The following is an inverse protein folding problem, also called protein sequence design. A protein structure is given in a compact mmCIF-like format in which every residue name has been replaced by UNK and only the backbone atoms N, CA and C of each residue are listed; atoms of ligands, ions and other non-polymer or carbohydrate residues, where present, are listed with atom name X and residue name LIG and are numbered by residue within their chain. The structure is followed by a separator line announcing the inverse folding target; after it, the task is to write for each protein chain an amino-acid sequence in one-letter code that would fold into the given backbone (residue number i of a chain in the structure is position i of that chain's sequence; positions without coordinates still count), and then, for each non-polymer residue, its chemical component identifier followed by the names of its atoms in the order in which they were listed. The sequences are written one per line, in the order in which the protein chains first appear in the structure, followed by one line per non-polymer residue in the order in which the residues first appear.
data_IF_863642486464
#
_entry.id   IF_863642486464
#
_cell.length_a   1.000
_cell.length_b   1.000
_cell.length_c   1.000
_cell.angle_alpha   90.00
_cell.angle_beta   90.00
_cell.angle_gamma   90.00
#
_symmetry.space_group_name_H-M   'P 1'
#
loop_
_entity.id
_entity.type
_entity.pdbx_description
1 polymer ?
#
# COMPACT_ATOMS: atom_id res chain seq x y z
N UNK A 1 -39.36 3.21 -32.83
CA UNK A 1 -37.89 3.82 -32.27
C UNK A 1 -37.19 2.96 -31.45
N UNK A 2 -36.11 2.98 -31.70
CA UNK A 2 -35.15 2.24 -31.00
C UNK A 2 -34.46 2.94 -29.72
N UNK A 3 -35.01 2.78 -28.59
CA UNK A 3 -34.27 3.66 -27.52
C UNK A 3 -33.14 2.74 -26.97
N UNK A 4 -32.00 4.13 -27.45
CA UNK A 4 -30.55 3.73 -26.91
C UNK A 4 -30.57 4.47 -25.24
N UNK A 5 -30.21 3.27 -24.39
CA UNK A 5 -29.70 3.45 -23.07
C UNK A 5 -28.71 3.88 -23.14
N UNK A 6 -28.18 5.04 -23.15
CA UNK A 6 -26.89 5.70 -22.82
C UNK A 6 -26.12 5.09 -20.53
N UNK A 7 -26.41 4.45 -20.78
CA UNK A 7 -25.74 3.72 -19.28
C UNK A 7 -24.53 4.66 -18.79
N UNK A 8 -23.95 5.68 -18.81
CA UNK A 8 -23.00 6.51 -17.87
C UNK A 8 -22.20 5.93 -17.07
N UNK A 9 -21.23 4.88 -17.01
CA UNK A 9 -21.19 4.49 -15.57
C UNK A 9 -19.94 5.46 -14.82
N UNK A 10 -20.50 6.00 -13.98
CA UNK A 10 -19.51 7.12 -12.92
C UNK A 10 -18.49 6.44 -12.35
N UNK A 11 -17.32 5.86 -12.94
CA UNK A 11 -16.07 5.62 -12.48
C UNK A 11 -16.18 5.95 -11.15
N UNK A 12 -15.59 5.30 -9.72
CA UNK A 12 -15.19 6.13 -8.77
C UNK A 12 -13.72 6.07 -9.12
N UNK A 13 -13.30 7.57 -9.17
CA UNK A 13 -11.92 7.86 -9.34
C UNK A 13 -11.33 7.31 -7.85
N UNK A 14 -10.68 6.02 -8.10
CA UNK A 14 -9.69 5.84 -7.24
C UNK A 14 -8.83 6.87 -7.19
N UNK A 15 -8.73 7.70 -6.31
CA UNK A 15 -7.70 9.02 -5.94
C UNK A 15 -6.45 8.09 -4.99
N UNK A 16 -5.74 8.48 -6.21
CA UNK A 16 -4.25 8.36 -5.92
C UNK A 16 -4.53 8.94 -4.55
N UNK A 17 -3.90 8.86 -3.28
CA UNK A 17 -4.45 9.65 -1.98
C UNK A 17 -3.09 10.39 -2.25
N UNK A 18 -3.17 12.07 -2.97
CA UNK A 18 -1.83 12.58 -2.77
C UNK A 18 -2.09 13.50 -1.67
N UNK A 19 -1.38 14.71 -1.45
CA UNK A 19 -1.24 15.71 -0.49
C UNK A 19 -2.39 16.64 -1.55
N UNK A 20 -3.11 17.81 -0.81
CA UNK A 20 -3.83 18.41 -1.20
C UNK A 20 -2.73 19.07 -2.38
N UNK A 21 -3.07 19.39 -3.60
CA UNK A 21 -2.05 19.64 -4.57
C UNK A 21 -2.43 21.05 -4.94
N UNK A 22 -3.63 21.17 -4.99
CA UNK A 22 -4.12 23.42 -5.09
C UNK A 22 -3.41 23.88 -4.44
N UNK A 23 -3.13 24.93 -4.92
CA UNK A 23 -1.52 25.71 -4.24
C UNK A 23 -0.77 25.67 -3.29
N UNK A 24 -0.46 23.98 -3.77
CA UNK A 24 0.97 23.50 -2.73
C UNK A 24 2.25 24.17 -3.47
N UNK A 25 3.10 25.23 -2.91
CA UNK A 25 4.09 25.73 -3.30
C UNK A 25 5.42 24.97 -2.32
N UNK A 26 5.36 24.29 -2.00
CA UNK A 26 6.37 23.43 -1.28
C UNK A 26 6.18 22.55 -0.19
N UNK A 27 6.90 21.38 -0.59
CA UNK A 27 6.34 19.81 0.01
C UNK A 27 8.29 18.95 0.55
N UNK A 28 8.51 19.48 1.62
CA UNK A 28 9.99 18.74 1.99
C UNK A 28 9.32 17.18 3.05
N UNK A 29 10.07 16.11 2.28
CA UNK A 29 9.63 14.99 3.39
C UNK A 29 10.66 15.00 3.71
N UNK A 30 11.97 15.32 4.07
CA UNK A 30 13.09 14.97 4.68
C UNK A 30 13.52 13.44 4.57
N UNK A 31 13.25 12.83 3.88
CA UNK A 31 13.74 11.73 3.23
C UNK A 31 15.37 11.44 2.61
N UNK A 32 15.91 11.69 3.86
CA UNK A 32 17.35 11.96 3.63
C UNK A 32 18.30 13.19 3.08
N UNK A 33 17.27 13.68 2.68
CA UNK A 33 17.58 15.40 1.76
C UNK A 33 16.63 16.11 2.35
N UNK A 34 16.88 17.22 1.95
CA UNK A 34 15.99 18.80 2.42
C UNK A 34 15.23 19.25 1.07
N UNK A 35 15.54 18.49 -0.06
CA UNK A 35 14.66 18.75 -1.35
C UNK A 35 12.78 18.98 -1.16
N UNK A 36 12.81 19.97 -2.65
CA UNK A 36 11.57 20.32 -2.82
C UNK A 36 10.94 19.14 -3.62
N UNK A 37 9.28 18.66 -3.14
CA UNK A 37 9.56 17.48 -4.38
C UNK A 37 7.67 18.08 -4.65
N UNK A 38 7.61 19.25 -4.43
CA UNK A 38 6.75 20.22 -5.48
C UNK A 38 7.39 20.37 -6.55
N UNK A 39 6.50 21.37 -7.27
CA UNK A 39 6.37 21.30 -8.87
C UNK A 39 7.74 22.93 -8.79
N UNK A 40 7.67 23.71 -7.87
CA UNK A 40 8.28 24.44 -7.78
C UNK A 40 10.11 24.34 -7.28
N UNK A 41 10.18 23.32 -6.79
CA UNK A 41 11.94 22.65 -6.63
C UNK A 41 12.36 23.73 -6.04
N UNK A 42 11.86 24.24 -4.76
CA UNK A 42 12.48 24.94 -3.91
C UNK A 42 13.46 24.49 -3.12
N UNK A 43 14.43 23.73 -2.90
CA UNK A 43 15.30 22.63 -2.03
C UNK A 43 16.47 23.47 -0.97
N UNK A 44 15.39 23.38 0.21
CA UNK A 44 16.03 23.88 1.54
C UNK A 44 17.53 24.04 1.43
N UNK A 45 18.41 24.69 1.58
CA UNK A 45 19.92 24.66 1.91
C UNK A 45 20.24 24.88 3.70
N UNK A 46 21.27 23.87 3.72
CA UNK A 46 21.72 24.03 5.06
C UNK A 46 22.40 24.99 5.50
N UNK A 47 22.46 26.07 6.39
CA UNK A 47 23.12 26.44 7.20
C UNK A 47 23.48 26.05 8.75
N UNK A 48 24.54 26.15 8.85
CA UNK A 48 25.64 25.21 10.01
C UNK A 48 26.95 26.14 10.45
N UNK A 49 27.03 25.62 11.79
CA UNK A 49 28.14 26.10 12.09
C UNK A 49 29.28 26.07 12.15
N UNK A 50 30.66 26.16 12.08
CA UNK A 50 31.99 25.88 11.74
C UNK A 50 32.20 24.25 12.39
N UNK A 51 31.94 24.32 13.39
CA UNK A 51 32.11 22.95 14.37
C UNK A 51 31.19 21.76 14.11
N UNK A 52 30.20 21.98 13.82
CA UNK A 52 28.84 21.34 14.07
C UNK A 52 29.06 19.79 12.99
N UNK A 53 28.12 19.10 13.74
CA UNK A 53 27.90 17.90 13.06
C UNK A 53 26.85 17.48 12.17
N UNK A 54 26.94 17.15 10.50
CA UNK A 54 26.05 17.53 9.58
C UNK A 54 24.65 17.00 10.15
N UNK A 55 23.31 17.73 9.54
CA UNK A 55 22.14 17.62 9.98
C UNK A 55 21.38 16.03 9.87
N UNK A 56 21.00 15.23 10.33
CA UNK A 56 20.45 14.03 11.21
C UNK A 56 19.34 14.05 10.18
N UNK A 57 19.19 12.76 9.27
CA UNK A 57 18.29 12.12 8.93
C UNK A 57 17.78 10.73 9.90
N UNK A 58 16.78 11.02 10.72
CA UNK A 58 16.53 9.49 11.49
C UNK A 58 14.86 9.02 10.97
N UNK A 59 14.33 7.75 11.96
CA UNK A 59 12.75 7.38 11.86
C UNK A 59 12.09 8.27 11.92
N UNK A 60 11.00 8.27 10.93
CA UNK A 60 9.67 9.11 11.03
C UNK A 60 9.05 8.10 11.96
N UNK A 61 7.59 8.82 11.73
CA UNK A 61 6.61 8.12 12.73
C UNK A 61 5.28 6.90 12.65
N UNK A 62 6.08 6.22 11.12
CA UNK A 62 6.34 4.97 11.17
C UNK A 62 7.36 3.84 11.23
N UNK A 63 8.25 4.43 11.81
CA UNK A 63 9.52 3.76 11.86
C UNK A 63 10.38 3.91 10.81
N UNK A 64 10.41 4.44 10.11
CA UNK A 64 10.94 4.04 8.70
C UNK A 64 12.41 5.11 8.47
N UNK A 65 13.76 4.46 8.65
CA UNK A 65 14.74 4.60 8.41
C UNK A 65 15.39 6.39 7.75
N UNK A 66 15.63 7.47 7.88
CA UNK A 66 16.42 7.72 6.87
C UNK A 66 15.17 8.82 6.58
N UNK A 67 13.87 8.98 6.93
CA UNK A 67 12.39 9.35 6.56
C UNK A 67 11.79 10.37 7.66
N UNK A 68 12.67 11.15 8.66
CA UNK A 68 12.66 12.67 9.32
C UNK A 68 14.11 13.05 9.50
N UNK A 69 13.93 14.61 9.36
CA UNK A 69 14.86 15.31 9.87
C UNK A 69 14.81 15.36 11.17
N UNK A 70 16.28 15.52 11.86
CA UNK A 70 16.76 15.59 13.27
C UNK A 70 17.62 16.90 13.62
N UNK A 71 16.95 18.10 14.40
CA UNK A 71 17.52 19.40 14.96
C UNK A 71 18.02 18.90 16.25
N UNK A 72 19.40 18.57 16.08
CA UNK A 72 20.29 18.15 17.30
C UNK A 72 20.35 20.08 18.30
N UNK A 73 19.88 21.15 18.07
CA UNK A 73 20.38 22.59 18.23
C UNK A 73 20.71 22.66 19.69
N UNK A 74 21.29 24.15 19.82
CA UNK A 74 21.79 24.34 21.12
C UNK A 74 21.73 26.00 20.71
N UNK A 75 21.72 27.01 22.14
CA UNK A 75 21.86 28.05 21.33
C UNK A 75 23.33 28.81 21.36
N UNK A 76 24.53 28.01 21.43
CA UNK A 76 25.27 28.54 20.68
C UNK A 76 25.69 27.36 19.85
N UNK A 77 25.02 26.89 19.56
CA UNK A 77 25.76 25.56 18.47
C UNK A 77 24.07 24.88 17.50
N UNK A 78 23.87 25.28 16.57
CA UNK A 78 22.82 24.99 15.57
C UNK A 78 23.05 25.03 14.36
N UNK A 79 21.95 24.64 13.71
CA UNK A 79 21.94 24.40 11.82
C UNK A 79 20.24 24.65 11.90
N UNK A 80 20.88 25.13 10.53
CA UNK A 80 19.00 25.36 10.34
C UNK A 80 18.34 25.09 8.35
N UNK A 81 17.52 25.07 8.18
CA UNK A 81 17.31 25.10 6.63
C UNK A 81 16.75 26.44 6.36
N UNK A 82 17.04 26.84 4.92
CA UNK A 82 16.59 27.63 4.21
C UNK A 82 16.89 27.60 3.01
N UNK A 83 15.64 28.49 2.03
CA UNK A 83 15.51 28.91 0.95
C UNK A 83 15.13 30.23 0.81
N UNK A 84 15.87 31.11 0.35
CA UNK A 84 15.99 32.63 -0.60
C UNK A 84 16.33 32.86 -1.99
N UNK A 85 15.80 33.45 -2.70
CA UNK A 85 14.51 34.10 -2.48
C UNK A 85 13.07 33.06 -3.12
N UNK A 86 12.55 33.15 -2.07
CA UNK A 86 11.03 32.41 -2.24
C UNK A 86 9.58 33.68 -3.13
N UNK A 87 8.95 33.22 -3.94
CA UNK A 87 8.14 34.70 -4.40
C UNK A 87 6.64 34.33 -4.62
N UNK A 88 6.10 33.00 -3.89
CA UNK A 88 4.69 32.61 -4.12
C UNK A 88 3.76 33.85 -4.03
N UNK A 89 2.77 33.91 -4.70
CA UNK A 89 1.31 34.57 -4.87
C UNK A 89 0.74 34.35 -3.93
N UNK A 90 0.75 35.34 -2.67
CA UNK A 90 -0.24 35.08 -1.76
C UNK A 90 -1.55 35.73 -1.61
N UNK A 91 -1.91 35.87 -2.72
CA UNK A 91 -3.40 36.84 -3.20
C UNK A 91 -4.58 36.13 -2.06
N UNK A 92 -4.43 34.43 -2.14
CA UNK A 92 -5.35 33.57 -1.66
C UNK A 92 -4.98 33.66 -0.15
N UNK A 93 -3.73 34.07 0.03
CA UNK A 93 -3.73 33.40 1.54
C UNK A 93 -2.33 32.57 1.93
N UNK A 94 -1.98 32.24 3.09
CA UNK A 94 -0.84 30.90 3.41
C UNK A 94 -1.34 29.89 3.95
N UNK A 95 -1.15 28.88 4.11
CA UNK A 95 -1.20 27.56 5.08
C UNK A 95 0.21 27.26 5.04
N UNK A 96 0.45 25.92 6.04
CA UNK A 96 1.62 25.18 6.67
C UNK A 96 1.10 24.54 7.62
N UNK A 97 1.78 23.36 7.31
CA UNK A 97 1.59 22.37 7.64
C UNK A 97 2.41 21.38 8.13
N UNK A 98 3.09 20.32 8.82
CA UNK A 98 4.07 19.86 9.63
C UNK A 98 4.01 18.95 10.68
N UNK A 99 4.93 17.68 10.58
CA UNK A 99 4.93 16.78 12.12
C UNK A 99 6.32 17.42 12.26
N UNK A 100 5.76 17.18 13.87
CA UNK A 100 6.72 17.87 14.97
C UNK A 100 6.87 16.93 15.89
N UNK A 101 7.90 16.52 16.43
CA UNK A 101 8.33 15.23 17.52
C UNK A 101 9.42 16.49 18.44
N UNK A 102 8.81 16.30 20.06
CA UNK A 102 9.60 17.14 20.99
C UNK A 102 9.34 16.52 22.11
N UNK A 103 11.15 16.23 22.15
CA UNK A 103 11.07 15.54 23.95
C UNK A 103 11.48 16.02 24.46
N UNK A 104 11.94 17.64 24.57
CA UNK A 104 12.70 18.62 25.13
C UNK A 104 11.67 19.61 25.38
N UNK A 105 11.31 20.23 26.59
CA UNK A 105 10.56 21.49 27.05
C UNK A 105 11.63 22.57 26.28
N UNK A 106 10.37 23.31 24.74
CA UNK A 106 11.62 24.35 24.65
C UNK A 106 11.98 25.74 25.34
N UNK A 107 12.97 26.06 24.90
CA UNK A 107 13.38 26.96 26.28
C UNK A 107 13.84 28.40 25.26
N UNK A 108 13.48 29.34 25.99
CA UNK A 108 13.52 30.58 25.40
C UNK A 108 13.31 31.02 23.57
N UNK A 109 11.74 30.32 23.06
CA UNK A 109 11.26 30.97 22.33
C UNK A 109 11.74 30.17 20.97
N UNK A 110 11.75 28.94 20.83
CA UNK A 110 12.19 28.20 19.30
C UNK A 110 11.18 28.04 18.61
N UNK A 111 12.13 28.08 17.28
CA UNK A 111 11.23 28.30 16.09
C UNK A 111 11.32 27.19 15.33
N UNK A 112 10.74 26.15 15.00
CA UNK A 112 10.37 25.39 14.27
C UNK A 112 10.51 25.80 12.79
N UNK A 113 9.54 26.65 12.72
CA UNK A 113 9.46 27.32 11.37
C UNK A 113 9.13 28.85 11.44
N UNK A 114 9.96 30.20 10.31
CA UNK A 114 10.13 31.21 10.11
C UNK A 114 9.50 31.50 8.79
N UNK A 115 8.93 32.38 8.52
CA UNK A 115 8.81 33.19 6.99
C UNK A 115 9.59 34.45 7.00
N UNK A 116 10.85 35.42 6.01
CA UNK A 116 10.98 36.22 6.05
C UNK A 116 10.43 37.41 5.09
N UNK A 117 10.43 38.87 5.20
CA UNK A 117 10.84 39.36 4.05
C UNK A 117 12.11 40.22 3.72
N UNK A 118 12.65 40.24 2.67
CA UNK A 118 14.09 39.88 2.24
C UNK A 118 14.68 41.30 2.65
N UNK A 119 14.14 41.96 3.60
CA UNK A 119 15.13 43.50 3.53
C UNK A 119 15.39 43.55 4.97
N UNK A 120 14.57 42.83 6.11
CA UNK A 120 14.43 43.24 7.28
C UNK A 120 15.01 42.26 8.05
N UNK A 121 15.02 43.00 9.30
CA UNK A 121 15.73 41.94 10.58
C UNK A 121 14.77 41.34 11.17
N UNK A 122 12.88 41.49 10.85
CA UNK A 122 11.61 40.93 11.07
C UNK A 122 11.33 39.84 10.46
N UNK A 123 10.74 39.64 10.88
CA UNK A 123 9.83 37.95 10.58
C UNK A 123 8.68 38.46 9.55
N UNK A 124 7.94 37.80 9.17
CA UNK A 124 6.56 37.82 8.81
C UNK A 124 5.61 36.99 9.34
N UNK A 125 5.83 35.89 8.87
CA UNK A 125 5.17 35.06 9.75
C UNK A 125 5.92 33.94 10.22
N UNK A 126 5.38 33.27 11.74
CA UNK A 126 6.35 32.53 12.05
C UNK A 126 5.64 31.18 13.09
N UNK A 127 5.96 30.03 13.79
CA UNK A 127 5.57 29.29 14.88
C UNK A 127 6.96 29.69 15.88
N UNK A 128 6.46 29.85 17.43
CA UNK A 128 7.68 30.24 17.61
C UNK A 128 6.61 29.39 19.26
N UNK A 129 7.44 28.12 20.22
CA UNK A 129 6.94 27.48 21.55
C UNK A 129 8.01 28.33 22.28
N UNK A 130 7.55 28.19 23.31
CA UNK A 130 8.25 28.38 24.40
C UNK A 130 7.61 27.36 25.86
N UNK A 131 8.45 27.76 26.77
CA UNK A 131 8.46 26.68 27.84
C UNK A 131 6.90 26.48 27.94
N UNK A 132 5.71 27.09 28.25
CA UNK A 132 4.69 27.42 28.38
C UNK A 132 3.37 27.01 27.29
N UNK A 133 3.68 27.94 25.86
CA UNK A 133 2.86 27.95 24.86
C UNK A 133 3.69 27.75 23.44
N UNK A 134 2.82 27.73 22.26
CA UNK A 134 3.25 27.75 21.16
C UNK A 134 2.15 29.41 20.91
N UNK A 135 3.13 30.00 20.09
CA UNK A 135 2.43 31.32 19.45
C UNK A 135 2.54 31.45 18.36
N UNK A 136 1.51 31.55 17.37
CA UNK A 136 1.51 31.95 16.29
C UNK A 136 1.76 33.49 15.90
N UNK A 137 2.74 33.70 14.87
CA UNK A 137 2.49 35.26 14.76
C UNK A 137 2.72 35.63 13.37
N UNK A 138 1.91 36.89 13.23
CA UNK A 138 2.07 37.26 11.84
C UNK A 138 1.94 38.38 11.91
N UNK A 139 3.06 39.26 11.12
CA UNK A 139 3.08 41.03 10.77
C UNK A 139 3.41 41.77 11.99
N UNK A 140 3.63 41.10 13.44
CA UNK A 140 4.01 41.68 14.73
C UNK A 140 2.82 42.09 15.88
N UNK A 141 1.42 40.79 15.18
CA UNK A 141 0.45 40.46 15.99
C UNK A 141 0.55 39.33 16.54
N UNK A 142 0.10 38.54 17.13
CA UNK A 142 0.02 37.04 17.21
C UNK A 142 -0.93 36.40 18.60
N UNK A 143 -1.20 35.38 18.11
CA UNK A 143 -2.16 34.88 19.48
C UNK A 143 -1.57 33.01 19.51
N UNK A 144 -2.02 32.55 20.63
CA UNK A 144 -1.20 31.38 21.81
C UNK A 144 -2.78 30.21 22.05
N UNK A 145 -2.80 29.79 20.86
CA UNK A 145 -3.46 28.63 20.63
C UNK A 145 -3.63 27.89 21.57
N UNK A 146 -2.50 27.25 22.09
CA UNK A 146 -2.33 26.19 23.00
C UNK A 146 -1.35 26.17 23.66
N UNK A 147 -0.72 25.21 24.87
CA UNK A 147 0.42 25.37 25.56
C UNK A 147 1.23 24.16 24.95
N UNK A 148 2.50 24.58 25.37
CA UNK A 148 3.35 23.55 24.71
C UNK A 148 3.45 22.12 24.91
N UNK A 149 2.93 21.60 26.27
CA UNK A 149 2.68 20.21 27.09
C UNK A 149 2.28 19.70 26.02
N UNK A 150 0.95 20.11 24.69
CA UNK A 150 0.62 19.13 23.80
C UNK A 150 1.37 18.47 22.76
N UNK A 151 2.90 19.42 22.89
CA UNK A 151 3.74 18.85 21.71
C UNK A 151 4.88 18.03 23.15
N UNK A 152 5.19 18.29 24.22
CA UNK A 152 6.60 17.80 24.84
C UNK A 152 6.54 16.41 24.98
N UNK A 153 6.64 15.23 24.41
CA UNK A 153 6.35 14.41 24.83
C UNK A 153 5.48 13.53 24.47
N UNK A 154 4.70 13.92 23.53
CA UNK A 154 3.80 13.36 23.32
C UNK A 154 3.69 12.59 22.07
N UNK A 155 5.00 12.63 21.39
CA UNK A 155 5.62 11.76 20.42
C UNK A 155 5.21 12.65 18.91
N UNK A 156 4.73 12.21 18.02
CA UNK A 156 4.78 13.27 16.82
C UNK A 156 3.22 13.36 16.92
N UNK A 157 2.94 15.12 16.23
CA UNK A 157 2.37 16.17 16.20
C UNK A 157 1.89 16.70 15.36
N UNK A 158 0.94 16.90 14.32
CA UNK A 158 0.65 17.32 13.73
C UNK A 158 0.23 18.53 13.81
N UNK A 159 1.08 20.04 13.21
CA UNK A 159 1.00 20.93 13.31
C UNK A 159 0.63 21.84 12.38
N UNK A 160 -0.46 22.74 12.22
CA UNK A 160 -0.87 23.05 11.07
C UNK A 160 -1.47 25.05 11.38
N UNK A 161 -1.28 25.57 10.36
CA UNK A 161 -1.81 26.93 10.18
C UNK A 161 -2.56 27.53 9.06
N UNK A 162 -3.54 28.21 9.07
CA UNK A 162 -3.83 28.91 7.69
C UNK A 162 -4.11 30.31 8.04
N UNK A 163 -3.60 31.32 7.36
CA UNK A 163 -3.81 32.55 7.30
C UNK A 163 -4.49 33.06 5.91
N UNK A 164 -5.58 33.78 6.12
CA UNK A 164 -6.38 34.45 4.42
C UNK A 164 -5.35 35.22 3.99
N UNK A 165 -5.68 35.94 2.75
CA UNK A 165 -4.97 37.12 2.44
C UNK A 165 -5.20 38.40 3.26
N UNK A 166 -6.53 38.30 3.74
CA UNK A 166 -6.69 39.89 5.06
C UNK A 166 -5.85 39.14 6.72
N UNK A 167 -5.58 38.18 6.94
CA UNK A 167 -4.81 37.74 7.65
C UNK A 167 -5.55 37.41 9.05
N UNK A 168 -6.53 36.79 8.67
CA UNK A 168 -7.60 36.06 9.58
C UNK A 168 -6.64 34.50 9.65
N UNK A 169 -6.88 34.28 10.92
CA UNK A 169 -5.75 32.84 10.69
C UNK A 169 -6.66 31.61 11.24
N UNK A 170 -5.86 30.80 11.21
CA UNK A 170 -7.05 29.27 12.33
C UNK A 170 -5.31 28.68 12.20
N UNK A 171 -6.02 27.76 13.45
CA UNK A 171 -5.03 26.88 13.86
C UNK A 171 -5.03 25.45 14.13
N UNK A 172 -4.79 24.28 14.05
CA UNK A 172 -4.98 22.82 13.58
C UNK A 172 -3.85 22.15 14.76
N UNK A 173 -4.87 21.35 15.47
CA UNK A 173 -3.53 19.73 16.02
C UNK A 173 -3.74 18.77 15.62
N UNK A 174 -3.08 18.12 15.55
CA UNK A 174 -3.84 16.61 14.72
C UNK A 174 -4.89 16.63 13.58
N UNK A 175 -5.25 17.61 13.14
CA UNK A 175 -6.43 17.77 12.06
C UNK A 175 -7.38 18.08 12.22
N UNK A 176 -7.38 18.91 13.94
CA UNK A 176 -8.84 19.19 14.68
C UNK A 176 -8.45 20.97 14.84
N UNK A 177 -9.31 21.74 14.40
CA UNK A 177 -9.32 23.09 14.62
C UNK A 177 -9.24 23.07 15.93
N UNK A 178 -8.47 24.18 16.77
CA UNK A 178 -8.57 24.45 18.04
C UNK A 178 -8.53 25.86 18.27
N UNK A 179 -8.51 27.12 17.16
CA UNK A 179 -8.36 28.54 17.00
C UNK A 179 -8.91 28.85 16.30
N UNK A 180 -9.91 29.85 15.97
CA UNK A 180 -10.48 30.22 14.78
C UNK A 180 -10.42 31.56 14.52
N UNK A 181 -10.43 32.39 13.14
CA UNK A 181 -10.98 33.64 13.26
C UNK A 181 -10.22 34.52 13.85
N UNK A 182 -8.90 34.04 14.23
CA UNK A 182 -7.67 35.53 14.68
C UNK A 182 -7.58 35.88 13.67
N UNK A 183 -7.55 37.66 14.50
CA UNK A 183 -6.91 38.48 13.59
C UNK A 183 -5.40 38.83 13.31
N UNK A 184 -4.95 38.49 12.28
CA UNK A 184 -3.44 38.74 11.99
C UNK A 184 -3.12 39.63 11.53
N UNK A 185 -1.83 40.22 11.23
CA UNK A 185 -1.45 41.16 9.89
C UNK A 185 -1.34 39.82 8.42
N UNK A 186 -1.57 40.76 7.09
CA UNK A 186 -1.89 39.41 6.17
C UNK A 186 -0.41 38.78 5.88
N UNK A 187 -0.45 37.81 5.27
CA UNK A 187 1.09 36.83 5.42
C UNK A 187 1.86 37.52 3.93
N UNK A 188 3.14 37.27 4.45
CA UNK A 188 3.88 38.24 3.34
C UNK A 188 5.17 36.95 3.37
N UNK A 189 5.70 36.59 2.71
CA UNK A 189 7.33 35.52 2.28
C UNK A 189 7.73 35.81 0.78
N UNK A 190 9.18 36.07 1.56
CA UNK A 190 10.43 36.35 0.70
C UNK A 190 11.52 35.17 0.99
N UNK A 191 11.41 34.46 2.26
CA UNK A 191 12.57 33.29 2.51
C UNK A 191 11.50 32.58 3.76
N UNK A 192 11.69 30.85 3.59
CA UNK A 192 11.39 30.13 4.56
C UNK A 192 12.92 29.80 4.92
N UNK A 193 12.28 29.79 6.34
CA UNK A 193 13.52 29.36 7.29
C UNK A 193 12.67 28.41 8.33
N UNK A 194 13.85 26.49 8.00
CA UNK A 194 13.30 25.96 9.11
C UNK A 194 13.93 25.75 10.19
N UNK A 195 14.19 24.94 11.53
CA UNK A 195 14.41 25.04 12.78
C UNK A 195 15.37 26.29 13.09
N UNK A 196 15.04 27.63 12.49
CA UNK A 196 15.21 28.49 14.20
C UNK A 196 14.60 29.65 12.75
N UNK A 197 15.00 30.92 13.47
CA UNK A 197 15.07 32.44 13.24
C UNK A 197 15.29 33.21 13.83
N UNK A 198 15.52 34.52 12.99
CA UNK A 198 16.15 35.98 13.81
C UNK A 198 15.40 36.38 15.34
N UNK A 199 16.09 36.46 16.05
CA UNK A 199 15.87 36.77 17.50
C UNK A 199 15.40 35.89 18.26
N UNK A 200 15.60 34.51 18.00
CA UNK A 200 15.09 33.58 18.99
C UNK A 200 15.84 32.32 19.00
N UNK A 201 15.37 31.49 19.50
CA UNK A 201 16.23 29.89 19.89
C UNK A 201 15.62 28.93 19.09
N UNK A 202 17.13 28.57 18.47
CA UNK A 202 17.11 27.34 17.97
C UNK A 202 16.62 25.99 17.83
N UNK A 203 15.01 26.09 17.28
CA UNK A 203 14.68 24.65 17.11
C UNK A 203 15.49 23.11 17.63
N UNK A 204 14.82 22.00 18.49
CA UNK A 204 15.71 21.39 18.86
C UNK A 204 14.44 20.31 18.91
N UNK A 205 14.55 19.09 17.66
CA UNK A 205 13.07 18.47 18.63
C UNK A 205 13.28 17.46 16.55
N UNK A 206 12.19 16.50 16.23
CA UNK A 206 12.07 16.27 14.97
C UNK A 206 10.84 16.75 13.87
N UNK A 207 11.45 16.76 13.24
CA UNK A 207 10.81 17.38 11.99
C UNK A 207 10.36 16.65 10.88
N UNK A 208 8.87 16.30 10.27
CA UNK A 208 8.37 15.20 9.18
C UNK A 208 7.79 16.48 8.13
N UNK A 209 7.85 15.78 6.86
CA UNK A 209 6.49 16.28 6.29
C UNK A 209 6.20 17.52 5.95
N UNK A 210 7.17 18.82 5.82
CA UNK A 210 6.78 20.03 5.86
C UNK A 210 6.03 20.68 4.36
N UNK A 211 4.46 20.82 4.82
CA UNK A 211 4.01 21.24 3.25
C UNK A 211 3.64 23.06 3.41
N UNK A 212 3.43 23.24 2.08
CA UNK A 212 3.64 24.87 2.20
C UNK A 212 2.25 25.32 1.11
N UNK A 213 1.80 25.74 1.29
CA UNK A 213 0.73 26.49 0.72
C UNK A 213 0.36 27.97 0.00
N UNK A 214 -0.26 28.31 -1.02
CA UNK A 214 -0.04 29.96 -1.10
C UNK A 214 -1.47 30.39 -1.22
N UNK A 215 -2.01 29.38 -0.41
CA UNK A 215 -3.73 29.90 -0.03
C UNK A 215 -4.24 29.36 1.36
N UNK A 216 -5.45 30.17 1.96
CA UNK A 216 -5.80 29.13 3.01
C UNK A 216 -6.53 27.97 2.61
N UNK A 217 -6.32 27.06 3.49
CA UNK A 217 -6.52 25.58 3.54
C UNK A 217 -7.80 25.51 4.18
N UNK A 218 -8.85 24.79 3.90
CA UNK A 218 -10.24 24.33 4.15
C UNK A 218 -9.93 23.29 5.31
N UNK A 219 -11.18 23.49 6.60
CA UNK A 219 -10.97 21.79 7.43
C UNK A 219 -10.86 20.72 7.13
N UNK A 220 -11.40 20.39 5.66
CA UNK A 220 -11.72 19.30 5.46
C UNK A 220 -9.94 18.89 4.77
N UNK A 221 -9.86 20.00 3.72
CA UNK A 221 -8.47 19.62 3.53
C UNK A 221 -7.41 19.56 4.48
N UNK A 222 -7.02 19.97 5.66
CA UNK A 222 -6.18 19.92 6.94
C UNK A 222 -6.82 18.50 7.07
N UNK A 223 -7.79 17.99 7.55
CA UNK A 223 -7.89 16.95 7.58
C UNK A 223 -7.43 16.06 7.02
N UNK A 224 -7.74 15.99 5.93
CA UNK A 224 -7.20 15.28 4.33
C UNK A 224 -5.73 15.04 4.10
N UNK A 225 -4.62 16.25 4.88
CA UNK A 225 -3.23 15.96 4.61
C UNK A 225 -3.25 15.42 6.29
N UNK A 226 -3.78 15.39 6.83
CA UNK A 226 -3.54 15.01 8.67
C UNK A 226 -3.37 13.32 8.48
N UNK A 227 -5.14 12.87 7.79
CA UNK A 227 -5.33 11.80 7.24
C UNK A 227 -4.03 10.72 6.50
N UNK A 228 -3.20 11.79 5.17
CA UNK A 228 -2.47 11.43 4.56
C UNK A 228 -1.32 10.75 4.82
N UNK A 229 -1.13 11.64 6.19
CA UNK A 229 0.12 11.74 6.55
C UNK A 229 -0.19 10.99 8.10
N UNK A 230 -1.22 10.58 8.85
CA UNK A 230 -0.88 10.05 9.66
C UNK A 230 -0.14 8.33 9.64
N UNK A 231 0.55 7.39 10.93
CA UNK A 231 0.31 6.20 10.70
C UNK A 231 -1.06 5.65 9.87
N UNK A 232 -0.76 5.22 9.06
CA UNK A 232 -1.88 4.38 8.41
C UNK A 232 -2.92 3.52 9.63
N UNK A 233 -4.12 4.64 9.66
CA UNK A 233 -4.96 3.88 11.13
C UNK A 233 -5.30 2.42 11.05
N UNK A 234 -3.77 2.21 12.40
CA UNK A 234 -4.48 0.48 12.73
C UNK A 234 -5.26 0.12 13.40
N UNK A 235 -6.64 0.15 12.61
CA UNK A 235 -7.60 -0.64 13.51
C UNK A 235 -7.32 -1.66 14.34
N UNK A 236 -7.43 -2.26 15.19
CA UNK A 236 -6.98 -2.99 16.02
C UNK A 236 -7.98 -4.54 15.16
N UNK A 237 -7.42 -5.67 15.40
CA UNK A 237 -6.08 -6.61 14.65
C UNK A 237 -6.56 -6.62 13.39
N UNK A 238 -4.72 -6.26 12.43
CA UNK A 238 -4.94 -6.11 11.02
C UNK A 238 -4.89 -7.62 10.48
N UNK A 239 -5.74 -7.96 9.49
CA UNK A 239 -5.31 -8.77 8.54
C UNK A 239 -3.85 -8.66 8.49
N UNK A 240 -3.29 -10.04 8.35
CA UNK A 240 -2.01 -10.38 8.27
C UNK A 240 -1.26 -9.79 7.23
N UNK A 241 -0.23 -9.21 7.01
CA UNK A 241 0.13 -8.02 5.88
C UNK A 241 0.65 -9.37 4.83
N UNK A 242 -0.25 -10.01 4.10
CA UNK A 242 0.35 -11.14 3.30
C UNK A 242 -1.00 -10.56 1.91
N UNK A 243 -1.42 -9.91 1.86
CA UNK A 243 -2.48 -9.79 0.78
C UNK A 243 -2.50 -9.09 -0.09
N UNK A 244 -2.14 -8.90 -0.94
CA UNK A 244 -2.00 -7.84 -2.55
C UNK A 244 -3.05 -8.10 -3.35
N UNK A 245 -3.91 -6.89 -3.63
CA UNK A 245 -4.77 -6.52 -4.48
C UNK A 245 -4.58 -5.18 -5.35
N UNK A 246 -4.82 -5.85 -6.99
CA UNK A 246 -4.57 -5.07 -7.88
C UNK A 246 -5.79 -5.26 -8.45
N UNK A 247 -6.49 -4.40 -9.15
CA UNK A 247 -7.67 -4.22 -9.66
C UNK A 247 -9.05 -5.21 -9.09
N UNK A 248 -8.54 -6.26 -9.86
CA UNK A 248 -9.68 -7.60 -10.06
C UNK A 248 -8.92 -8.73 -9.61
N UNK A 249 -7.61 -8.50 -9.12
CA UNK A 249 -6.73 -9.65 -8.97
C UNK A 249 -6.49 -9.91 -6.84
N UNK A 250 -6.05 -10.95 -6.43
CA UNK A 250 -5.57 -11.35 -5.14
C UNK A 250 -4.29 -11.89 -5.12
N UNK A 251 -3.06 -11.63 -4.55
CA UNK A 251 -2.24 -11.89 -4.12
C UNK A 251 -1.89 -12.22 -2.78
N UNK A 252 -1.73 -13.68 -2.05
CA UNK A 252 -1.65 -13.95 -0.71
C UNK A 252 -0.22 -14.61 -0.44
N UNK A 253 0.65 -13.88 0.24
CA UNK A 253 1.76 -14.27 0.80
C UNK A 253 2.92 -13.86 -0.65
N UNK A 254 2.45 -12.85 -1.90
CA UNK A 254 2.80 -12.77 -3.07
C UNK A 254 2.36 -11.57 -3.62
N UNK A 255 3.44 -10.42 -4.31
CA UNK A 255 3.04 -9.30 -5.09
C UNK A 255 2.87 -9.36 -6.41
N UNK A 256 3.34 -10.82 -6.92
CA UNK A 256 3.29 -10.91 -8.08
C UNK A 256 1.70 -12.17 -8.44
N UNK A 257 0.86 -11.45 -9.33
CA UNK A 257 -0.49 -12.42 -10.06
C UNK A 257 -0.27 -12.24 -10.95
N UNK A 258 0.14 -13.55 -11.74
CA UNK A 258 -0.13 -13.29 -13.25
C UNK A 258 -0.92 -13.11 -13.77
N UNK A 259 -0.81 -12.75 -14.91
CA UNK A 259 -2.22 -12.23 -16.02
C UNK A 259 -3.65 -12.79 -16.26
N UNK A 260 -2.85 -14.27 -16.14
CA UNK A 260 -4.14 -15.45 -16.43
C UNK A 260 -4.31 -15.82 -15.24
N UNK A 261 -4.07 -14.94 -14.19
CA UNK A 261 -4.79 -15.54 -12.64
C UNK A 261 -5.39 -14.85 -12.15
N UNK A 262 -6.74 -15.02 -11.33
CA UNK A 262 -7.21 -13.76 -10.83
C UNK A 262 -6.80 -14.17 -9.08
N UNK A 263 -6.42 -15.02 -8.21
CA UNK A 263 -5.99 -15.38 -6.97
C UNK A 263 -4.74 -16.05 -7.52
N UNK A 264 -3.32 -15.46 -6.45
CA UNK A 264 -2.46 -16.37 -6.54
C UNK A 264 -2.10 -16.61 -5.28
N UNK A 265 -1.17 -17.98 -4.70
CA UNK A 265 -0.83 -17.41 -3.22
C UNK A 265 0.56 -18.09 -2.97
N UNK A 266 1.21 -17.89 -2.33
CA UNK A 266 2.72 -18.41 -2.09
C UNK A 266 2.63 -19.10 -0.76
N UNK A 267 2.26 -20.09 -0.52
CA UNK A 267 1.84 -21.07 0.16
C UNK A 267 0.93 -22.34 0.43
N UNK A 268 0.49 -22.51 1.42
CA UNK A 268 -0.44 -23.91 1.63
C UNK A 268 -2.04 -23.11 1.78
N UNK A 269 -2.78 -23.83 1.29
CA UNK A 269 -4.35 -23.34 1.86
C UNK A 269 -4.88 -24.50 2.62
N UNK A 270 -5.76 -24.29 3.66
CA UNK A 270 -6.11 -24.91 4.16
C UNK A 270 -7.61 -24.75 3.83
N UNK A 271 -8.67 -25.85 3.68
CA UNK A 271 -9.84 -25.21 3.41
C UNK A 271 -10.80 -26.75 3.80
N UNK A 272 -12.02 -26.40 4.48
CA UNK A 272 -12.96 -27.65 4.63
C UNK A 272 -13.54 -27.98 3.54
N UNK A 273 -13.67 -27.56 2.41
CA UNK A 273 -14.23 -27.50 1.13
C UNK A 273 -13.91 -26.69 0.17
N UNK A 274 -13.55 -26.98 -1.34
CA UNK A 274 -13.33 -26.66 -1.95
C UNK A 274 -14.75 -26.79 -3.34
N UNK A 275 -15.20 -26.43 -4.14
CA UNK A 275 -15.89 -26.33 -5.36
C UNK A 275 -15.75 -25.64 -6.24
N UNK A 276 -15.44 -26.73 -7.40
CA UNK A 276 -14.54 -26.38 -8.80
C UNK A 276 -16.23 -26.60 -9.56
N UNK A 277 -16.46 -25.38 -10.38
CA UNK A 277 -17.75 -25.98 -10.96
C UNK A 277 -16.70 -25.27 -12.55
N UNK A 278 -17.14 -26.48 -13.48
CA UNK A 278 -17.33 -26.86 -14.45
C UNK A 278 -17.83 -25.95 -15.37
N UNK A 279 -16.56 -25.44 -16.72
CA UNK A 279 -17.64 -24.80 -17.97
C UNK A 279 -17.12 -26.14 -19.34
N UNK A 280 -16.89 -27.21 -19.47
CA UNK A 280 -16.58 -28.05 -19.91
C UNK A 280 -16.98 -29.42 -19.79
N UNK A 281 -17.39 -30.10 -20.43
CA UNK A 281 -18.24 -31.33 -20.35
C UNK A 281 -17.88 -32.53 -19.63
N UNK A 282 -18.81 -32.69 -18.53
CA UNK A 282 -17.97 -34.32 -17.86
C UNK A 282 -17.72 -35.49 -18.48
N UNK A 283 -16.73 -36.20 -17.73
CA UNK A 283 -16.82 -37.25 -19.22
C UNK A 283 -17.78 -38.73 -19.22
N UNK A 284 -18.90 -38.68 -19.15
CA UNK A 284 -20.31 -39.93 -19.28
C UNK A 284 -19.97 -39.83 -20.59
N UNK A 285 -19.47 -39.20 -21.26
CA UNK A 285 -19.01 -39.28 -22.81
C UNK A 285 -17.98 -41.11 -23.21
N UNK A 286 -17.66 -41.23 -21.79
CA UNK A 286 -16.82 -42.59 -22.27
C UNK A 286 -17.87 -44.10 -22.08
N UNK A 287 -18.57 -44.02 -21.48
CA UNK A 287 -19.83 -44.67 -21.86
C UNK A 287 -21.08 -44.94 -23.27
N UNK A 288 -20.48 -44.15 -24.06
CA UNK A 288 -21.66 -43.58 -25.24
C UNK A 288 -21.22 -45.07 -26.19
N UNK A 289 -21.80 -45.04 -26.98
CA UNK A 289 -21.46 -46.30 -28.10
C UNK A 289 -20.65 -46.06 -29.04
N UNK A 290 -20.19 -44.85 -29.05
CA UNK A 290 -18.96 -44.59 -30.04
C UNK A 290 -17.65 -44.19 -29.65
N UNK A 291 -17.55 -44.78 -28.18
CA UNK A 291 -16.76 -44.37 -27.33
C UNK A 291 -15.28 -45.50 -27.80
N UNK A 292 -13.97 -44.71 -28.51
CA UNK A 292 -13.03 -45.51 -29.10
C UNK A 292 -12.03 -45.95 -27.79
N UNK A 293 -12.53 -46.76 -27.05
CA UNK A 293 -11.85 -47.74 -26.18
C UNK A 293 -10.44 -48.23 -27.02
N UNK A 294 -9.08 -47.58 -26.57
CA UNK A 294 -7.80 -48.53 -26.65
C UNK A 294 -7.30 -49.60 -25.62
N UNK A 295 -7.36 -50.98 -27.18
CA UNK A 295 -7.36 -51.89 -26.46
C UNK A 295 -5.78 -52.07 -25.55
N UNK A 296 -5.96 -53.11 -24.60
CA UNK A 296 -4.95 -53.28 -23.62
C UNK A 296 -3.89 -53.67 -24.36
N UNK A 297 -3.81 -54.31 -25.48
CA UNK A 297 -2.26 -54.80 -26.48
C UNK A 297 -1.33 -52.93 -26.60
N UNK A 298 -2.53 -52.07 -27.18
CA UNK A 298 -1.70 -51.40 -27.51
C UNK A 298 -1.87 -50.07 -26.77
N UNK A 299 -2.81 -50.34 -25.34
CA UNK A 299 -2.28 -49.14 -24.04
C UNK A 299 -0.55 -49.53 -23.91
N UNK A 300 -0.71 -50.95 -23.52
CA UNK A 300 0.60 -51.54 -23.19
C UNK A 300 1.97 -50.72 -23.66
N UNK A 301 1.45 -51.02 -25.31
CA UNK A 301 2.97 -50.54 -25.97
C UNK A 301 2.92 -48.71 -25.41
N UNK A 302 1.65 -47.90 -25.56
CA UNK A 302 1.53 -47.05 -25.10
C UNK A 302 2.83 -46.35 -24.12
N UNK A 303 2.22 -46.94 -22.54
CA UNK A 303 2.95 -46.86 -21.59
C UNK A 303 3.97 -47.36 -21.36
N UNK A 304 4.64 -48.48 -22.48
CA UNK A 304 6.00 -48.82 -23.03
C UNK A 304 6.70 -47.83 -23.28
N UNK A 305 6.37 -46.95 -24.48
CA UNK A 305 6.66 -45.87 -25.13
C UNK A 305 6.66 -44.44 -24.64
N UNK A 306 6.09 -44.57 -23.67
CA UNK A 306 5.74 -42.88 -23.53
C UNK A 306 5.73 -42.45 -21.56
N UNK A 307 6.25 -44.03 -20.89
CA UNK A 307 6.20 -43.71 -19.60
C UNK A 307 4.72 -43.23 -18.93
N UNK A 308 3.66 -42.93 -19.29
CA UNK A 308 2.15 -42.47 -18.95
C UNK A 308 1.17 -42.61 -19.41
N UNK A 309 -0.23 -42.23 -18.35
CA UNK A 309 -1.24 -42.89 -19.51
C UNK A 309 -1.23 -41.83 -20.67
N UNK A 310 -2.46 -42.51 -22.02
CA UNK A 310 -2.63 -41.35 -22.65
C UNK A 310 -3.66 -40.50 -21.85
N UNK A 311 -3.21 -38.98 -22.25
CA UNK A 311 -3.56 -37.89 -22.01
C UNK A 311 -3.58 -37.22 -20.18
N UNK A 312 -2.56 -38.22 -19.77
CA UNK A 312 -2.29 -37.84 -18.49
C UNK A 312 -0.62 -36.78 -18.08
N UNK A 313 -0.73 -35.93 -17.86
CA UNK A 313 0.73 -35.16 -18.20
C UNK A 313 1.74 -36.33 -17.55
N UNK A 314 3.43 -35.68 -17.78
CA UNK A 314 4.41 -36.40 -17.05
C UNK A 314 5.02 -35.72 -16.11
N UNK A 315 5.57 -36.64 -15.20
CA UNK A 315 5.82 -35.90 -14.04
C UNK A 315 7.16 -34.18 -14.43
N UNK A 316 8.09 -34.30 -15.27
CA UNK A 316 8.50 -32.66 -15.55
C UNK A 316 7.57 -31.92 -15.91
N UNK A 317 6.20 -31.97 -17.18
CA UNK A 317 5.55 -31.04 -17.20
C UNK A 317 5.13 -30.45 -16.13
N UNK A 318 4.65 -31.31 -14.91
CA UNK A 318 3.85 -30.99 -14.48
C UNK A 318 5.02 -30.03 -13.22
N UNK A 319 6.12 -30.60 -12.97
CA UNK A 319 7.02 -29.93 -12.30
C UNK A 319 7.17 -29.00 -12.32
N UNK A 320 7.37 -28.28 -13.56
CA UNK A 320 7.77 -27.01 -15.12
C UNK A 320 6.64 -26.00 -14.80
N UNK A 321 5.70 -26.44 -15.11
CA UNK A 321 3.92 -25.50 -15.56
C UNK A 321 3.11 -25.73 -14.61
N UNK A 322 3.26 -26.74 -13.56
CA UNK A 322 1.97 -27.19 -12.51
C UNK A 322 1.36 -27.70 -13.53
N UNK A 323 -0.22 -28.02 -12.68
CA UNK A 323 -1.32 -28.63 -13.41
C UNK A 323 -2.71 -27.62 -13.01
N UNK A 324 -3.38 -28.21 -14.12
CA UNK A 324 -5.09 -27.52 -13.97
C UNK A 324 -5.48 -28.69 -12.90
N UNK A 325 -5.86 -28.37 -12.01
CA UNK A 325 -6.58 -29.51 -10.70
C UNK A 325 -8.28 -29.76 -11.71
N UNK A 326 -8.72 -28.81 -12.49
CA UNK A 326 -9.93 -29.51 -13.39
C UNK A 326 -9.77 -30.58 -14.02
N UNK A 327 -8.57 -30.33 -14.70
CA UNK A 327 -8.24 -30.80 -16.46
C UNK A 327 -7.73 -32.83 -15.56
N UNK A 328 -6.88 -32.54 -14.29
CA UNK A 328 -6.84 -34.19 -13.93
C UNK A 328 -7.76 -34.33 -12.91
N UNK A 329 -8.93 -33.98 -12.06
CA UNK A 329 -10.04 -34.58 -12.24
C UNK A 329 -10.69 -35.15 -12.95
N UNK A 330 -11.10 -34.47 -14.35
CA UNK A 330 -11.63 -35.04 -15.50
C UNK A 330 -10.85 -36.21 -16.01
N UNK A 331 -9.63 -36.32 -15.78
CA UNK A 331 -8.55 -37.04 -17.02
C UNK A 331 -8.68 -38.74 -15.88
N UNK A 332 -8.80 -38.38 -14.60
CA UNK A 332 -8.84 -39.38 -13.31
C UNK A 332 -10.05 -39.95 -13.26
N UNK A 333 -11.18 -39.26 -13.93
CA UNK A 333 -12.60 -39.87 -13.71
C UNK A 333 -12.34 -40.83 -15.15
N UNK A 334 -12.09 -40.02 -16.09
CA UNK A 334 -12.25 -40.49 -17.45
C UNK A 334 -11.44 -41.94 -17.65
N UNK A 335 -9.78 -41.90 -16.57
CA UNK A 335 -9.28 -43.36 -16.83
C UNK A 335 -10.22 -44.58 -15.68
N UNK A 336 -10.85 -43.67 -14.66
CA UNK A 336 -11.25 -45.17 -13.51
C UNK A 336 -12.76 -45.28 -14.61
N UNK A 337 -13.41 -44.81 -15.57
CA UNK A 337 -14.47 -45.18 -16.57
C UNK A 337 -13.59 -45.83 -17.78
N UNK A 338 -12.93 -46.14 -18.07
CA UNK A 338 -12.01 -46.81 -19.14
C UNK A 338 -11.58 -48.15 -18.32
N UNK A 339 -11.25 -47.98 -17.22
CA UNK A 339 -11.26 -48.92 -16.30
C UNK A 339 -12.17 -49.65 -15.99
N UNK A 340 -13.08 -49.42 -15.86
CA UNK A 340 -14.54 -50.07 -15.39
C UNK A 340 -14.96 -50.72 -16.56
N UNK A 341 -14.85 -50.18 -18.18
CA UNK A 341 -14.83 -51.04 -19.05
C UNK A 341 -14.05 -52.08 -19.55
N UNK A 342 -13.05 -52.02 -19.38
CA UNK A 342 -11.97 -53.30 -19.24
C UNK A 342 -12.08 -54.09 -17.98
N UNK A 343 -12.43 -53.73 -17.17
CA UNK A 343 -13.14 -54.95 -15.97
C UNK A 343 -14.35 -55.86 -16.74
N UNK A 344 -15.32 -54.92 -16.76
CA UNK A 344 -16.82 -55.22 -17.52
C UNK A 344 -16.15 -56.44 -18.67
N UNK A 345 -15.13 -56.01 -19.74
CA UNK A 345 -14.81 -56.94 -20.95
C UNK A 345 -14.27 -58.29 -20.23
N UNK A 346 -13.20 -58.07 -19.15
CA UNK A 346 -12.40 -58.97 -18.13
C UNK A 346 -13.34 -59.91 -17.71
N UNK A 347 -14.79 -59.65 -17.00
CA UNK A 347 -15.20 -60.33 -16.67
C UNK A 347 -16.66 -61.37 -17.04
N UNK A 348 -16.38 -60.60 -18.44
CA UNK A 348 -17.66 -61.54 -19.69
C UNK A 348 -16.54 -62.70 -20.34
N UNK A 349 -15.25 -62.31 -20.26
CA UNK A 349 -14.04 -63.25 -20.78
C UNK A 349 -14.06 -64.17 -19.73
N UNK A 350 -13.85 -63.82 -18.58
CA UNK A 350 -13.70 -64.81 -17.69
C UNK A 350 -14.81 -65.89 -17.36
N UNK A 351 -16.42 -65.24 -17.42
CA UNK A 351 -17.17 -66.34 -17.47
C UNK A 351 -17.19 -66.85 -18.65
N UNK A 352 -17.16 -66.42 -19.99
CA UNK A 352 -17.11 -67.42 -20.69
C UNK A 352 -15.93 -68.70 -20.54
N UNK A 353 -14.51 -68.13 -20.16
CA UNK A 353 -13.36 -69.50 -19.71
C UNK A 353 -13.98 -70.44 -18.72
N UNK A 354 -14.66 -70.00 -17.93
CA UNK A 354 -15.87 -70.58 -16.96
C UNK A 354 -16.55 -71.61 -17.25
N UNK A 355 -17.90 -71.24 -18.33
CA UNK A 355 -18.44 -71.93 -19.03
C UNK A 355 -17.37 -72.87 -19.69
N UNK A 356 -16.42 -72.49 -20.81
CA UNK A 356 -15.77 -73.49 -21.36
C UNK A 356 -15.08 -74.94 -20.51
N UNK A 357 -14.56 -74.17 -19.12
CA UNK A 357 -13.84 -75.22 -18.25
C UNK A 357 -15.08 -76.27 -17.57
N UNK A 358 -16.32 -75.75 -17.63
CA UNK A 358 -17.51 -76.57 -17.07
C UNK A 358 -17.63 -77.80 -17.98
N UNK A 359 -17.48 -77.11 -19.17
CA UNK A 359 -17.66 -77.95 -20.21
C UNK A 359 -17.12 -79.19 -20.21
N UNK A 360 -15.73 -78.80 -20.58
CA UNK A 360 -14.60 -79.37 -20.47
C UNK A 360 -14.47 -80.83 -19.18
N UNK A 361 -14.66 -80.09 -18.26
CA UNK A 361 -14.70 -81.27 -17.05
C UNK A 361 -15.95 -82.22 -17.36
N UNK A 362 -16.99 -81.54 -17.75
CA UNK A 362 -18.45 -82.55 -17.97
C UNK A 362 -17.73 -83.35 -19.27
N UNK A 363 -16.93 -83.06 -19.84
CA UNK A 363 -16.77 -83.89 -21.10
C UNK A 363 -15.62 -85.35 -20.53
N UNK A 364 -14.82 -84.46 -20.06
CA UNK A 364 -13.49 -85.36 -19.49
C UNK A 364 -14.24 -86.46 -18.69
N UNK A 365 -15.12 -85.88 -17.04
CA UNK A 365 -15.67 -87.22 -16.55
C UNK A 365 -16.79 -88.29 -17.53
N UNK A 366 -16.97 -87.82 -19.04
CA UNK A 366 -18.19 -88.87 -19.50
C UNK A 366 -17.14 -89.68 -20.34
N UNK A 367 -15.66 -89.13 -20.48
CA UNK A 367 -15.15 -90.22 -21.10
C UNK A 367 -14.02 -91.11 -20.09
N UNK A 368 -13.44 -90.57 -18.82
CA UNK A 368 -13.35 -91.75 -17.81
C UNK A 368 -14.22 -92.81 -17.38
N UNK A 369 -15.62 -92.00 -17.40
CA UNK A 369 -16.56 -93.20 -17.11
C UNK A 369 -16.61 -94.21 -18.20
N UNK A 370 -16.18 -93.98 -19.77
CA UNK A 370 -16.18 -95.16 -20.81
C UNK A 370 -14.82 -95.97 -20.60
N UNK A 371 -14.07 -95.79 -19.82
CA UNK A 371 -12.86 -96.75 -19.59
C UNK A 371 -13.32 -97.74 -18.54
#
# INVERSE_FOLDING_TARGET
MKYIIFLTFLFPVFAICQPVTDGLIGYWLFNGNANDESIYSYDLRIYQSETFTPISYREDRFGVENSSIYFRNTITNFQYLYERPITPDLSQGLSYCVWLKIDVTPVNGNRPLQFKYTNSTGYTTRSKFNDDNVIISSGGTSFQPINSDQFVGQGWVHHAVTISSTGVANYYLDGVLIAANVQLSPPQMNEVQVGWGTGGAPYEGWMDDLLLYNRELTQQEIQTIYNYQAPPYVPTPELCGNLYCDENRVGIGTSVVPEEYMLAINGMVLSEGVKVQLKSDWPDYVFSEGYDLMNLGDLEKYIVENNKLPGVPKEIEVKESGHDLQLIDIKLLEKVEELTLYIIEMDKKMTSLLKVNNKLEERIRSLENQK
#
